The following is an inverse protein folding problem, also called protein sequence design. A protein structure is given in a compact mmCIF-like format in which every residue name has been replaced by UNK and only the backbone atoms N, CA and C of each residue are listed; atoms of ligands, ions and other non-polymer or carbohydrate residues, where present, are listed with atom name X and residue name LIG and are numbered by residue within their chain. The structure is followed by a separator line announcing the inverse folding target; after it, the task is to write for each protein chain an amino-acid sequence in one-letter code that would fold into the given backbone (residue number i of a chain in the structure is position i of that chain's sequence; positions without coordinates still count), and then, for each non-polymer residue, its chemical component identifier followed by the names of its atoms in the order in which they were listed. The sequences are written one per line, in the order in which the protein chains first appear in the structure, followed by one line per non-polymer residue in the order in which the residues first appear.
data_IF_353669810290
#
_entry.id   IF_353669810290
#
_cell.length_a   1.000
_cell.length_b   1.000
_cell.length_c   1.000
_cell.angle_alpha   90.00
_cell.angle_beta   90.00
_cell.angle_gamma   90.00
#
_symmetry.space_group_name_H-M   'P 1'
#
loop_
_entity.id
_entity.type
_entity.pdbx_description
1 polymer ?
#
# COMPACT_ATOMS: atom_id res chain seq x y z
N UNK A 1 14.27 25.34 -60.50
CA UNK A 1 15.92 25.99 -60.32
C UNK A 1 15.43 27.23 -59.34
N UNK A 2 16.35 27.46 -58.25
CA UNK A 2 16.45 28.28 -57.11
C UNK A 2 15.45 28.70 -56.64
N UNK A 3 15.36 28.80 -54.87
CA UNK A 3 16.74 28.75 -54.10
C UNK A 3 15.54 28.76 -52.78
N UNK A 4 16.84 27.96 -52.12
CA UNK A 4 16.28 27.98 -50.77
C UNK A 4 16.93 29.41 -49.96
N UNK A 5 15.97 29.84 -48.96
CA UNK A 5 16.68 30.63 -47.74
C UNK A 5 16.15 30.09 -46.70
N UNK A 6 17.66 30.19 -45.96
CA UNK A 6 17.41 29.70 -44.59
C UNK A 6 18.15 30.53 -43.48
N UNK A 7 16.73 31.52 -42.64
CA UNK A 7 17.25 31.95 -41.81
C UNK A 7 17.57 31.25 -40.62
N UNK A 8 19.05 32.14 -40.43
CA UNK A 8 19.45 31.40 -38.86
C UNK A 8 19.38 32.67 -38.11
N UNK A 9 18.74 32.50 -36.72
CA UNK A 9 18.62 33.77 -36.08
C UNK A 9 19.41 32.90 -35.32
N UNK A 10 20.97 33.41 -34.69
CA UNK A 10 20.79 33.37 -33.50
C UNK A 10 21.44 34.50 -32.29
N UNK A 11 21.07 33.92 -30.93
CA UNK A 11 21.47 34.42 -29.57
C UNK A 11 21.06 35.68 -28.86
N UNK A 12 20.34 35.79 -27.73
CA UNK A 12 20.53 36.16 -26.74
C UNK A 12 19.63 35.74 -26.02
N UNK A 13 19.57 35.27 -24.84
CA UNK A 13 19.95 35.86 -23.27
C UNK A 13 20.81 35.40 -22.02
N UNK A 14 21.34 35.80 -20.94
CA UNK A 14 21.68 34.72 -20.02
C UNK A 14 20.93 34.47 -18.60
N UNK A 15 21.05 33.73 -18.09
CA UNK A 15 20.63 33.89 -16.33
C UNK A 15 21.17 32.20 -15.76
N UNK A 16 22.34 32.52 -15.01
CA UNK A 16 22.39 31.06 -14.15
C UNK A 16 21.26 31.63 -12.59
N UNK A 17 20.58 30.95 -12.82
CA UNK A 17 19.75 30.72 -11.60
C UNK A 17 20.19 29.68 -10.43
N UNK A 18 21.00 30.31 -9.10
CA UNK A 18 21.60 30.45 -8.14
C UNK A 18 20.11 29.68 -7.20
N UNK A 19 19.96 28.35 -7.22
CA UNK A 19 19.12 27.98 -5.79
C UNK A 19 19.49 28.52 -4.47
N UNK A 20 18.67 29.32 -4.19
CA UNK A 20 18.46 29.50 -2.57
C UNK A 20 18.56 28.66 -1.66
N UNK A 21 19.19 28.27 -1.02
CA UNK A 21 19.60 27.13 0.04
C UNK A 21 18.31 28.20 1.13
N UNK A 22 16.99 28.00 1.75
CA UNK A 22 16.49 28.27 2.57
C UNK A 22 16.97 27.80 4.21
N UNK A 23 18.13 27.80 4.65
CA UNK A 23 18.56 27.41 5.98
C UNK A 23 17.63 27.98 6.68
N UNK A 24 16.74 27.75 7.43
CA UNK A 24 15.52 28.00 8.28
C UNK A 24 16.43 27.64 9.95
N UNK A 25 16.53 28.95 10.15
CA UNK A 25 17.37 29.70 11.51
C UNK A 25 16.21 29.15 12.50
N UNK A 26 16.71 27.95 13.67
CA UNK A 26 15.24 27.60 14.60
C UNK A 26 16.39 27.86 15.73
N UNK A 27 15.59 29.08 16.52
CA UNK A 27 16.28 29.70 17.76
C UNK A 27 16.52 28.72 18.82
N UNK A 28 17.93 29.00 19.93
CA UNK A 28 17.86 28.37 21.03
C UNK A 28 16.89 28.56 22.36
N UNK A 29 17.13 27.15 22.51
CA UNK A 29 16.35 27.18 24.04
C UNK A 29 17.62 26.42 25.42
N UNK A 30 18.45 27.67 26.00
CA UNK A 30 19.59 27.05 27.02
C UNK A 30 18.52 26.22 27.53
N UNK A 31 19.37 25.39 28.01
CA UNK A 31 19.10 23.96 29.36
C UNK A 31 20.57 24.38 30.44
N UNK A 32 20.24 24.54 31.24
CA UNK A 32 21.30 24.28 32.64
C UNK A 32 21.77 22.87 33.10
N UNK A 33 23.47 23.04 33.23
CA UNK A 33 23.97 21.53 33.60
C UNK A 33 23.51 21.05 34.99
N UNK A 34 23.27 20.03 35.33
CA UNK A 34 22.96 18.94 36.36
C UNK A 34 24.17 17.79 35.87
N UNK A 35 25.28 17.51 36.69
CA UNK A 35 25.96 16.41 36.49
C UNK A 35 25.86 14.90 36.41
N UNK A 36 26.98 14.19 36.10
CA UNK A 36 27.19 12.84 35.69
C UNK A 36 27.04 11.98 36.56
N UNK A 37 26.64 10.41 36.39
CA UNK A 37 27.12 9.18 36.46
C UNK A 37 26.36 7.72 35.55
N UNK A 38 27.33 7.04 35.12
CA UNK A 38 28.40 6.40 34.52
C UNK A 38 28.19 5.22 34.39
N UNK A 39 28.61 4.64 33.22
CA UNK A 39 28.36 3.03 32.78
C UNK A 39 28.59 2.53 31.31
N UNK A 40 29.33 1.79 30.98
CA UNK A 40 29.90 1.60 30.06
C UNK A 40 28.81 0.08 29.21
N UNK A 41 28.53 0.48 28.28
CA UNK A 41 27.76 -1.10 27.35
C UNK A 41 27.86 -0.94 26.24
N UNK A 42 28.97 -1.20 25.50
CA UNK A 42 29.20 -1.67 23.93
C UNK A 42 27.41 -1.34 23.22
N UNK A 43 27.74 -0.58 21.84
CA UNK A 43 27.04 -0.96 20.69
C UNK A 43 26.20 -2.24 20.33
N UNK A 44 25.03 -2.07 20.79
CA UNK A 44 24.18 -2.84 19.37
C UNK A 44 24.04 -1.39 18.17
N UNK A 45 24.14 -1.57 16.98
CA UNK A 45 23.71 -1.35 16.33
C UNK A 45 22.29 -1.28 16.10
N UNK A 46 21.88 -0.64 16.80
CA UNK A 46 20.34 0.08 16.33
C UNK A 46 20.78 0.96 15.13
N UNK A 47 20.55 -0.30 13.99
CA UNK A 47 19.71 1.08 12.90
C UNK A 47 18.60 1.81 13.43
N UNK A 48 18.65 2.96 13.39
CA UNK A 48 18.08 3.85 13.57
C UNK A 48 16.36 3.02 13.68
N UNK A 49 15.50 3.17 14.74
CA UNK A 49 14.39 3.02 14.26
C UNK A 49 13.36 3.96 13.36
N UNK A 50 13.66 4.73 12.78
CA UNK A 50 13.64 6.14 12.56
C UNK A 50 14.20 6.85 11.13
N UNK A 51 14.96 5.65 10.04
CA UNK A 51 15.23 6.21 9.04
C UNK A 51 14.37 4.94 7.96
N UNK A 52 12.81 5.02 8.10
CA UNK A 52 12.18 4.91 7.66
C UNK A 52 12.08 5.66 5.60
N UNK A 53 12.11 5.34 4.87
CA UNK A 53 12.51 5.97 3.32
C UNK A 53 10.86 5.71 3.61
N UNK A 54 10.06 7.24 4.14
CA UNK A 54 9.08 7.76 3.63
C UNK A 54 8.68 7.77 2.39
N UNK A 55 7.50 6.94 1.72
CA UNK A 55 7.01 7.06 0.13
C UNK A 55 6.86 5.68 -0.26
N UNK A 56 7.69 4.53 0.65
CA UNK A 56 7.54 3.22 -0.23
C UNK A 56 6.69 2.26 0.72
N UNK A 57 5.67 2.76 0.86
CA UNK A 57 5.44 1.42 1.59
C UNK A 57 5.11 -0.10 1.40
N UNK A 58 5.28 -0.10 0.35
CA UNK A 58 5.26 -1.98 -0.35
C UNK A 58 6.88 -2.46 -0.36
N UNK A 59 8.03 -1.54 -0.51
CA UNK A 59 9.19 -1.72 0.18
C UNK A 59 9.48 -2.34 1.55
N UNK A 60 8.85 -1.26 2.38
CA UNK A 60 9.19 -1.41 3.65
C UNK A 60 8.27 -2.67 3.95
N UNK A 61 7.08 -2.93 3.67
CA UNK A 61 6.09 -4.23 3.95
C UNK A 61 7.57 -5.41 3.40
N UNK A 62 8.00 -5.04 2.44
CA UNK A 62 9.06 -6.22 2.02
C UNK A 62 9.98 -6.56 2.67
N UNK A 63 10.55 -5.32 3.05
CA UNK A 63 11.65 -5.26 3.40
C UNK A 63 11.70 -6.26 4.98
N UNK A 64 10.25 -6.00 5.86
CA UNK A 64 9.90 -6.67 7.30
C UNK A 64 10.13 -7.59 6.96
N UNK A 65 9.16 -8.34 6.27
CA UNK A 65 9.05 -10.01 5.70
C UNK A 65 10.71 -10.42 5.26
N UNK A 66 11.43 -9.92 4.39
CA UNK A 66 12.40 -10.65 4.33
C UNK A 66 13.48 -10.47 5.32
N UNK A 67 13.30 -9.67 6.66
CA UNK A 67 14.22 -9.20 7.68
C UNK A 67 13.65 -10.75 8.17
N UNK A 68 12.11 -11.08 8.84
CA UNK A 68 11.55 -11.97 9.72
C UNK A 68 12.01 -13.64 8.77
N UNK A 69 11.78 -13.81 7.43
CA UNK A 69 12.62 -15.10 7.04
C UNK A 69 13.67 -15.07 7.13
N UNK A 70 14.72 -14.07 7.08
CA UNK A 70 16.41 -14.24 7.44
C UNK A 70 16.51 -14.39 9.31
N UNK A 71 15.44 -14.21 9.95
CA UNK A 71 16.24 -14.27 11.34
C UNK A 71 15.64 -15.95 11.94
N UNK A 72 14.64 -16.18 11.27
CA UNK A 72 14.24 -17.45 11.27
C UNK A 72 14.66 -18.47 10.57
N UNK A 73 15.86 -19.41 11.53
CA UNK A 73 16.73 -20.87 11.21
C UNK A 73 15.51 -21.74 10.47
N UNK A 74 14.36 -22.23 10.78
CA UNK A 74 13.91 -22.74 9.99
C UNK A 74 12.57 -22.57 8.51
N UNK A 75 13.26 -21.46 8.23
CA UNK A 75 12.86 -21.18 7.01
C UNK A 75 13.08 -21.80 5.61
N UNK A 76 12.09 -22.13 5.42
CA UNK A 76 12.32 -23.44 3.81
C UNK A 76 12.53 -22.67 2.75
N UNK A 77 13.84 -21.85 2.26
CA UNK A 77 14.07 -21.26 1.57
C UNK A 77 13.83 -21.60 0.09
N UNK A 78 13.55 -22.96 -0.42
CA UNK A 78 13.10 -23.77 -1.02
C UNK A 78 11.76 -23.56 -1.76
N UNK A 79 11.02 -22.74 -0.49
CA UNK A 79 9.17 -22.57 -1.08
C UNK A 79 9.18 -21.21 -0.77
N UNK A 80 10.14 -20.28 -0.48
CA UNK A 80 9.99 -18.83 -0.17
C UNK A 80 9.73 -18.01 -1.80
N UNK A 81 8.63 -17.21 -1.66
CA UNK A 81 8.06 -16.41 -2.46
C UNK A 81 7.73 -15.07 -2.77
N UNK A 82 8.80 -14.64 -2.78
CA UNK A 82 8.97 -13.37 -2.52
C UNK A 82 7.84 -12.07 -3.63
N UNK A 83 7.91 -12.77 -4.76
CA UNK A 83 7.42 -12.32 -5.96
C UNK A 83 5.88 -12.07 -5.56
N UNK A 84 5.34 -13.50 -5.31
CA UNK A 84 3.81 -13.44 -4.66
C UNK A 84 3.45 -12.56 -3.98
N UNK A 85 4.36 -11.53 -3.08
CA UNK A 85 4.28 -10.77 -1.91
C UNK A 85 4.27 -9.43 -2.83
N UNK A 86 4.84 -9.44 -3.41
CA UNK A 86 5.14 -8.32 -4.70
C UNK A 86 3.86 -8.01 -5.20
N UNK A 87 3.51 -9.14 -5.99
CA UNK A 87 2.12 -9.12 -6.92
C UNK A 87 0.92 -8.98 -5.60
N UNK A 88 0.70 -9.50 -5.15
CA UNK A 88 -0.22 -9.18 -3.87
C UNK A 88 -0.06 -7.49 -3.54
N UNK A 89 0.86 -6.89 -2.86
CA UNK A 89 1.21 -5.51 -3.08
C UNK A 89 0.41 -4.38 -3.49
N UNK A 90 0.81 -5.17 -5.25
CA UNK A 90 0.11 -4.65 -6.50
C UNK A 90 -0.79 -4.39 -6.44
N UNK A 91 -1.78 -5.29 -6.20
CA UNK A 91 -2.69 -5.67 -6.01
C UNK A 91 -3.72 -4.94 -5.13
N UNK A 92 -3.03 -4.68 -4.03
CA UNK A 92 -3.92 -3.76 -3.03
C UNK A 92 -3.82 -2.41 -3.52
N UNK A 93 -2.60 -2.07 -4.19
CA UNK A 93 -2.22 -0.55 -4.41
C UNK A 93 -2.96 -0.17 -5.47
N UNK A 94 -3.77 -1.23 -6.32
CA UNK A 94 -4.47 -1.18 -7.73
C UNK A 94 -5.88 -1.29 -7.00
N UNK A 95 -5.93 -1.88 -6.12
CA UNK A 95 -7.77 -2.18 -5.26
C UNK A 95 -7.86 -0.35 -4.52
N UNK A 96 -6.82 -0.04 -3.94
CA UNK A 96 -7.31 0.85 -3.00
C UNK A 96 -6.77 2.27 -3.65
N UNK A 97 -6.43 2.36 -4.71
CA UNK A 97 -5.81 4.21 -5.42
C UNK A 97 -6.01 4.16 -6.77
N UNK A 98 -6.70 3.30 -7.02
CA UNK A 98 -6.42 2.87 -8.97
C UNK A 98 -7.63 2.68 -9.27
N UNK A 99 -8.41 1.92 -8.85
CA UNK A 99 -9.85 1.62 -8.78
C UNK A 99 -10.97 2.37 -8.47
N UNK A 100 -12.10 2.33 -9.75
CA UNK A 100 -13.43 3.14 -9.38
C UNK A 100 -14.48 2.72 -8.95
N UNK A 101 -14.84 3.49 -7.35
CA UNK A 101 -15.44 2.69 -6.75
C UNK A 101 -16.91 3.31 -6.84
N UNK A 102 -18.63 2.62 -7.94
CA UNK A 102 -19.60 3.40 -7.67
C UNK A 102 -20.27 2.49 -6.59
N UNK A 103 -21.22 3.54 -5.48
CA UNK A 103 -22.05 2.70 -4.25
C UNK A 103 -22.94 3.04 -4.68
N UNK A 104 -24.00 1.76 -4.40
CA UNK A 104 -25.59 1.77 -4.58
C UNK A 104 -25.84 1.37 -2.96
N UNK A 105 -26.63 2.27 -2.25
CA UNK A 105 -27.48 1.83 -1.08
C UNK A 105 -28.59 0.67 -1.33
N UNK A 106 -28.93 -0.39 -0.67
CA UNK A 106 -29.65 -1.36 -0.86
C UNK A 106 -30.07 -1.36 0.14
N UNK A 107 -31.54 -2.51 0.05
CA UNK A 107 -32.50 -2.99 1.24
C UNK A 107 -31.48 -3.50 2.39
N UNK A 108 -31.04 -3.29 3.59
CA UNK A 108 -31.01 -3.80 4.15
C UNK A 108 -28.99 -3.36 4.36
N UNK A 109 -28.72 -3.02 3.72
CA UNK A 109 -27.01 -3.48 2.68
C UNK A 109 -26.69 -2.25 2.44
N UNK A 110 -25.35 -2.50 1.15
CA UNK A 110 -24.75 -1.83 -0.08
C UNK A 110 -23.86 -2.89 -0.87
N UNK A 111 -24.16 -1.92 -1.79
CA UNK A 111 -23.07 -2.66 -3.10
C UNK A 111 -22.32 -1.64 -3.65
N UNK A 112 -20.67 -2.16 -3.71
CA UNK A 112 -20.06 -1.14 -4.22
C UNK A 112 -19.58 -1.84 -5.02
N UNK A 113 -19.39 -1.06 -6.58
CA UNK A 113 -19.08 -1.67 -7.64
C UNK A 113 -17.52 -1.21 -8.22
N UNK A 114 -16.55 -1.73 -8.15
CA UNK A 114 -15.31 -1.52 -8.06
C UNK A 114 -14.62 -2.15 -9.56
N UNK A 115 -14.85 -1.16 -10.75
CA UNK A 115 -13.84 -1.05 -11.95
C UNK A 115 -12.81 -0.49 -12.44
N UNK A 116 -12.28 -1.02 -13.68
CA UNK A 116 -11.26 -0.31 -14.32
C UNK A 116 -11.48 0.02 -15.85
N UNK A 117 -10.37 0.19 -16.51
CA UNK A 117 -10.48 0.49 -17.93
C UNK A 117 -9.20 -0.50 -18.23
N UNK A 118 -8.36 -0.44 -17.11
CA UNK A 118 -6.84 -0.77 -17.32
C UNK A 118 -7.17 -2.39 -16.75
N UNK A 119 -6.48 -3.14 -17.94
CA UNK A 119 -7.06 -4.48 -17.35
C UNK A 119 -6.07 -5.51 -16.74
N UNK A 120 -5.09 -4.73 -15.99
CA UNK A 120 -4.26 -5.76 -14.99
C UNK A 120 -4.84 -4.91 -13.75
N UNK A 121 -5.11 -3.36 -13.64
CA UNK A 121 -6.51 -3.20 -12.09
C UNK A 121 -7.47 -4.19 -12.03
N UNK A 122 -8.09 -4.19 -13.02
CA UNK A 122 -9.30 -4.92 -13.10
C UNK A 122 -9.31 -6.34 -12.70
N UNK A 123 -8.09 -7.00 -13.27
CA UNK A 123 -7.50 -8.27 -12.73
C UNK A 123 -7.08 -8.28 -11.48
N UNK A 124 -6.55 -7.36 -10.67
CA UNK A 124 -6.17 -7.18 -9.19
C UNK A 124 -7.43 -7.01 -8.60
N UNK A 125 -8.81 -5.93 -8.99
CA UNK A 125 -10.21 -6.45 -8.42
C UNK A 125 -10.72 -7.80 -8.29
N UNK A 126 -10.83 -8.03 -9.69
CA UNK A 126 -11.54 -9.48 -9.19
C UNK A 126 -10.78 -10.29 -7.96
N UNK A 127 -9.02 -10.71 -8.58
CA UNK A 127 -8.45 -11.51 -7.62
C UNK A 127 -8.75 -11.09 -5.82
N UNK A 128 -8.85 -9.55 -5.39
CA UNK A 128 -8.75 -9.47 -4.47
C UNK A 128 -10.33 -9.00 -3.50
N UNK A 129 -11.48 -8.63 -4.59
CA UNK A 129 -13.25 -8.50 -3.92
C UNK A 129 -13.33 -9.94 -3.70
N UNK A 130 -12.98 -10.42 -4.71
CA UNK A 130 -13.50 -12.38 -4.23
C UNK A 130 -12.93 -13.15 -3.62
N UNK A 131 -11.67 -12.76 -3.19
CA UNK A 131 -11.02 -13.21 -1.87
C UNK A 131 -11.30 -12.92 -0.77
N UNK A 132 -11.26 -11.38 -0.59
CA UNK A 132 -12.03 -11.19 1.15
C UNK A 132 -13.10 -11.55 0.82
N UNK A 133 -14.34 -10.67 -0.10
CA UNK A 133 -15.44 -11.63 0.48
C UNK A 133 -15.65 -13.10 0.81
N UNK A 134 -14.85 -14.25 0.35
CA UNK A 134 -14.49 -15.74 0.93
C UNK A 134 -13.84 -15.16 2.47
N UNK A 135 -13.28 -14.50 2.76
CA UNK A 135 -12.58 -14.81 3.88
C UNK A 135 -13.25 -14.21 5.63
N UNK A 136 -13.98 -12.96 4.96
CA UNK A 136 -14.41 -11.88 5.52
C UNK A 136 -16.11 -12.37 5.58
N UNK A 137 -16.88 -12.99 4.81
CA UNK A 137 -18.18 -13.50 5.48
C UNK A 137 -18.26 -14.02 6.79
N UNK A 138 -19.46 -13.38 7.17
CA UNK A 138 -19.73 -13.76 8.62
C UNK A 138 -18.90 -12.84 9.81
N UNK A 139 -17.96 -12.42 9.41
CA UNK A 139 -16.99 -11.34 10.15
C UNK A 139 -17.92 -10.07 10.17
N UNK A 140 -17.37 -9.50 11.95
CA UNK A 140 -18.81 -8.69 12.34
C UNK A 140 -19.89 -8.70 12.06
N UNK A 141 -20.19 -10.25 11.67
CA UNK A 141 -21.63 -10.24 11.48
C UNK A 141 -22.76 -10.06 10.33
N UNK A 142 -21.87 -9.69 9.61
CA UNK A 142 -21.89 -9.23 8.00
C UNK A 142 -22.16 -10.38 6.83
N UNK A 143 -22.59 -10.43 5.64
CA UNK A 143 -23.04 -11.06 5.12
C UNK A 143 -22.15 -10.38 3.79
N UNK A 144 -21.10 -10.82 3.64
CA UNK A 144 -19.95 -9.92 1.96
C UNK A 144 -20.41 -11.03 1.05
N UNK A 145 -20.87 -10.66 -0.19
CA UNK A 145 -20.63 -11.54 -1.37
C UNK A 145 -19.82 -10.96 -2.39
N UNK A 146 -18.89 -11.37 -3.45
CA UNK A 146 -18.45 -10.96 -4.47
C UNK A 146 -18.99 -11.63 -5.52
N UNK A 147 -18.95 -10.75 -6.79
CA UNK A 147 -19.42 -11.34 -8.30
C UNK A 147 -18.41 -10.39 -8.70
N UNK A 148 -17.92 -10.93 -10.31
CA UNK A 148 -17.65 -10.60 -11.43
C UNK A 148 -18.35 -9.83 -12.12
N UNK A 149 -17.96 -8.51 -12.43
CA UNK A 149 -18.57 -7.90 -13.57
C UNK A 149 -18.01 -7.46 -14.33
N UNK A 150 -18.43 -6.88 -15.15
CA UNK A 150 -17.59 -6.03 -16.94
C UNK A 150 -16.96 -4.99 -15.87
N UNK A 151 -15.18 -5.11 -16.51
CA UNK A 151 -14.26 -4.17 -16.02
C UNK A 151 -13.91 -4.16 -14.65
N UNK A 152 -14.37 -5.10 -13.85
CA UNK A 152 -13.95 -5.66 -12.20
C UNK A 152 -14.63 -6.47 -11.32
N UNK A 153 -15.04 -5.94 -10.31
CA UNK A 153 -16.13 -6.73 -9.51
C UNK A 153 -17.00 -5.85 -8.84
N UNK A 154 -18.14 -6.61 -8.10
CA UNK A 154 -19.19 -6.31 -7.48
C UNK A 154 -19.15 -6.83 -6.29
N UNK A 155 -18.85 -6.51 -4.82
CA UNK A 155 -19.25 -6.56 -3.43
C UNK A 155 -20.58 -6.46 -2.62
N UNK A 156 -21.10 -7.26 -2.28
CA UNK A 156 -22.42 -6.57 -1.36
C UNK A 156 -21.92 -6.74 -0.50
N UNK A 157 -22.70 -6.22 0.44
CA UNK A 157 -22.62 -6.36 1.96
C UNK A 157 -24.09 -5.89 2.59
N UNK A 158 -24.16 -6.53 3.68
CA UNK A 158 -25.18 -7.17 4.47
C UNK A 158 -25.08 -7.12 6.02
N UNK A 159 -25.92 -6.38 6.48
CA UNK A 159 -25.96 -6.94 8.22
C UNK A 159 -26.39 -5.97 9.26
N UNK A 160 -26.59 -5.92 10.36
CA UNK A 160 -27.62 -5.27 11.14
C UNK A 160 -27.35 -3.74 11.22
N UNK A 161 -26.12 -3.51 11.18
CA UNK A 161 -25.52 -1.96 11.22
C UNK A 161 -25.30 -1.27 9.82
N UNK A 162 -26.08 -1.42 8.46
CA UNK A 162 -25.70 -0.08 7.71
C UNK A 162 -25.05 0.35 7.26
N UNK A 163 -25.03 1.65 8.13
CA UNK A 163 -24.69 2.90 8.00
C UNK A 163 -23.62 2.53 8.75
N UNK A 164 -22.73 1.40 9.37
CA UNK A 164 -20.83 1.48 9.72
C UNK A 164 -20.61 1.07 8.27
N UNK A 165 -20.88 -0.01 7.91
CA UNK A 165 -19.92 -0.36 6.52
C UNK A 165 -20.23 0.64 5.10
N UNK A 166 -21.58 1.49 5.12
CA UNK A 166 -21.93 2.73 4.32
C UNK A 166 -21.18 3.81 4.48
N UNK A 167 -20.71 4.09 5.95
CA UNK A 167 -19.32 5.01 5.88
C UNK A 167 -17.96 4.85 6.07
N UNK A 168 -17.91 3.48 6.15
CA UNK A 168 -16.41 3.09 5.89
C UNK A 168 -16.34 3.03 4.15
N UNK A 169 -17.19 2.67 3.57
CA UNK A 169 -16.82 2.41 2.13
C UNK A 169 -16.84 1.38 1.80
N UNK A 170 -16.39 1.18 0.36
CA UNK A 170 -15.97 0.00 -0.35
C UNK A 170 -14.32 -0.04 0.74
N UNK A 171 -12.93 0.72 0.49
CA UNK A 171 -11.97 0.00 1.24
C UNK A 171 -12.02 0.06 2.54
N UNK A 172 -13.20 0.73 3.55
CA UNK A 172 -12.82 0.60 4.39
C UNK A 172 -13.73 -0.95 5.20
N UNK A 173 -14.26 -1.15 3.92
CA UNK A 173 -14.59 -2.22 4.52
C UNK A 173 -13.95 -3.70 4.23
N UNK A 174 -12.85 -3.30 2.88
CA UNK A 174 -11.82 -4.30 2.63
C UNK A 174 -10.84 -4.38 3.36
N UNK A 175 -10.78 -4.00 4.26
CA UNK A 175 -9.80 -3.33 5.31
C UNK A 175 -9.80 -3.80 6.37
N UNK A 176 -11.34 -4.19 6.94
CA UNK A 176 -12.11 -4.96 8.20
C UNK A 176 -11.53 -6.28 8.23
N UNK A 177 -11.11 -6.74 9.27
CA UNK A 177 -10.81 -8.07 9.60
C UNK A 177 -9.53 -8.62 8.31
N UNK A 178 -8.93 -9.43 9.35
CA UNK A 178 -7.39 -9.71 8.84
C UNK A 178 -6.66 -8.95 9.53
N UNK A 179 -5.08 -9.56 9.90
CA UNK A 179 -3.93 -8.96 10.32
C UNK A 179 -2.57 -8.97 8.70
N UNK A 180 -3.04 -7.71 8.47
CA UNK A 180 -2.07 -8.20 6.93
C UNK A 180 -0.87 -8.69 7.39
N UNK A 181 -0.02 -8.18 8.30
CA UNK A 181 1.17 -8.62 8.40
C UNK A 181 1.55 -10.22 8.37
N UNK A 182 0.42 -10.90 9.22
CA UNK A 182 0.88 -12.45 9.03
C UNK A 182 0.35 -13.07 7.78
N UNK A 183 -0.80 -12.11 7.01
CA UNK A 183 -1.11 -12.75 5.63
C UNK A 183 0.15 -12.48 4.33
N UNK A 184 0.58 -11.32 4.58
CA UNK A 184 1.96 -11.04 3.74
C UNK A 184 3.23 -12.32 4.41
N UNK A 185 3.38 -12.23 5.44
CA UNK A 185 3.92 -13.99 5.95
C UNK A 185 3.63 -14.52 5.14
N UNK A 186 3.07 -15.23 5.28
CA UNK A 186 2.10 -16.39 4.77
C UNK A 186 2.19 -16.61 3.23
N UNK A 187 1.91 -15.72 2.24
CA UNK A 187 2.33 -15.39 1.20
C UNK A 187 3.34 -15.32 0.75
N UNK A 188 4.63 -14.89 1.80
CA UNK A 188 5.94 -14.21 1.11
C UNK A 188 6.76 -16.24 1.19
N UNK A 189 6.18 -16.72 2.40
CA UNK A 189 6.54 -17.91 3.01
C UNK A 189 5.80 -18.93 2.12
N UNK A 190 5.45 -18.66 0.63
CA UNK A 190 4.76 -20.16 -0.27
C UNK A 190 3.61 -20.39 -0.09
N UNK A 191 3.07 -19.83 1.22
CA UNK A 191 1.51 -20.81 1.15
C UNK A 191 0.62 -19.64 0.46
N UNK A 192 -0.38 -20.46 0.06
CA UNK A 192 -1.38 -19.82 -1.03
C UNK A 192 -3.04 -19.70 0.72
N UNK A 193 -2.50 -18.71 1.14
CA UNK A 193 -3.88 -18.23 2.18
C UNK A 193 -5.07 -18.37 1.66
N UNK A 194 -5.56 -18.16 0.15
CA UNK A 194 -6.57 -18.05 -1.06
C UNK A 194 -6.47 -19.12 -1.82
N UNK A 195 -6.08 -20.31 -1.32
CA UNK A 195 -6.36 -21.41 -2.61
C UNK A 195 -7.50 -22.09 -1.53
N UNK A 196 -8.39 -22.35 -2.26
CA UNK A 196 -9.66 -23.31 -2.31
C UNK A 196 -9.39 -24.14 -3.35
#
# INVERSE_FOLDING_TARGET
MIRFALVVTLLASPGLALAQDAAGQHGGMRHVPGMSRGGHGMNADALPAELMEGGQSAFAAIQEIVAQLMADPETDWSRVDIEALRQHLIDMDNVTLRARVRVEEIDGGARFEATSADAGVTSSIRAMVSSHAATMDGVEGWTMQAAEIPGGAALVVTGADPDRFRALGFIGVMTVGMHHQAHHLALAAGQNPHAH
#
